data_IF_757776466067
#
_entry.id   IF_757776466067
#
_cell.length_a   1.000
_cell.length_b   1.000
_cell.length_c   1.000
_cell.angle_alpha   90.00
_cell.angle_beta   90.00
_cell.angle_gamma   90.00
#
_symmetry.space_group_name_H-M   'P 1'
#
loop_
_entity.id
_entity.type
_entity.pdbx_description
1 polymer ?
#
# COMPACT_ATOMS: atom_id res chain seq x y z
N UNK A 1 -27.13 -3.36 20.79
CA UNK A 1 -25.93 -3.15 19.64
C UNK A 1 -25.95 -3.89 18.67
N UNK A 2 -26.00 -3.04 17.33
CA UNK A 2 -26.41 -3.49 16.11
C UNK A 2 -24.55 -3.41 15.09
N UNK A 3 -24.22 -4.56 14.76
CA UNK A 3 -22.82 -4.43 14.46
C UNK A 3 -23.07 -3.61 12.77
N UNK A 4 -21.63 -2.44 13.18
CA UNK A 4 -22.18 -1.64 11.90
C UNK A 4 -22.17 -1.94 10.76
N UNK A 5 -22.69 -1.89 9.77
CA UNK A 5 -22.74 -1.79 8.70
C UNK A 5 -21.70 -1.49 7.76
N UNK A 6 -20.83 -0.46 8.46
CA UNK A 6 -20.03 0.06 7.87
C UNK A 6 -18.54 -0.62 7.32
N UNK A 7 -18.49 -1.68 8.36
CA UNK A 7 -17.49 -2.89 8.08
C UNK A 7 -16.82 -3.64 7.33
N UNK A 8 -18.07 -3.44 6.28
CA UNK A 8 -18.12 -4.87 5.08
C UNK A 8 -17.45 -3.28 3.84
N UNK A 9 -17.92 -2.40 4.09
CA UNK A 9 -17.72 -1.53 3.02
C UNK A 9 -16.25 -0.85 2.89
N UNK A 10 -15.55 -1.05 3.69
CA UNK A 10 -14.05 -0.69 3.81
C UNK A 10 -13.22 -1.64 3.39
N UNK A 11 -13.47 -3.00 2.96
CA UNK A 11 -12.71 -3.99 2.28
C UNK A 11 -12.28 -3.51 0.84
N UNK A 12 -11.33 -4.37 0.27
CA UNK A 12 -11.05 -4.23 -1.28
C UNK A 12 -12.29 -5.61 -1.83
N UNK A 13 -13.16 -5.17 -3.06
CA UNK A 13 -13.58 -6.35 -3.82
C UNK A 13 -12.71 -7.58 -3.96
N UNK A 14 -11.54 -7.62 -3.90
CA UNK A 14 -10.29 -8.81 -4.18
C UNK A 14 -8.85 -8.56 -3.54
N UNK A 15 -9.96 -9.77 -2.25
CA UNK A 15 -8.98 -10.01 -1.26
C UNK A 15 -8.54 -11.81 -0.77
N UNK A 16 -7.48 -11.59 0.02
CA UNK A 16 -7.48 -13.47 0.59
C UNK A 16 -8.93 -13.17 1.95
N UNK A 17 -9.50 -13.75 2.93
CA UNK A 17 -10.11 -13.88 3.34
C UNK A 17 -9.66 -14.03 4.70
N UNK A 18 -8.48 -14.85 4.79
CA UNK A 18 -6.92 -14.66 5.70
C UNK A 18 -6.68 -13.47 5.99
N UNK A 19 -6.48 -12.65 5.56
CA UNK A 19 -5.54 -10.77 5.66
C UNK A 19 -6.61 -10.04 6.27
N UNK A 20 -7.97 -10.83 6.04
CA UNK A 20 -9.31 -9.46 6.11
C UNK A 20 -9.21 -8.33 6.80
N UNK A 21 -8.68 -8.91 8.21
CA UNK A 21 -8.89 -8.03 9.56
C UNK A 21 -7.70 -7.23 9.36
N UNK A 22 -6.08 -7.91 9.21
CA UNK A 22 -5.26 -6.78 9.15
C UNK A 22 -5.52 -6.17 8.16
N UNK A 23 -5.70 -6.07 6.46
CA UNK A 23 -6.48 -5.11 5.79
C UNK A 23 -7.00 -4.14 6.30
N UNK A 24 -8.20 -4.45 6.63
CA UNK A 24 -9.08 -3.25 7.52
C UNK A 24 -8.30 -2.68 8.62
N UNK A 25 -7.07 -3.30 9.25
CA UNK A 25 -6.48 -2.34 10.25
C UNK A 25 -5.82 -1.27 9.87
N UNK A 26 -4.97 -1.86 8.62
CA UNK A 26 -4.31 -0.50 8.07
C UNK A 26 -4.78 0.24 7.24
N UNK A 27 -6.06 0.12 6.71
CA UNK A 27 -7.50 1.04 5.99
C UNK A 27 -7.84 1.64 6.62
N UNK A 28 -8.14 1.09 8.54
CA UNK A 28 -8.55 2.47 9.25
C UNK A 28 -7.49 3.38 9.77
N UNK A 29 -5.79 3.31 9.54
CA UNK A 29 -5.13 4.23 9.89
C UNK A 29 -5.18 5.53 9.26
N UNK A 30 -5.72 4.78 7.55
CA UNK A 30 -5.52 6.55 6.59
C UNK A 30 -7.00 7.24 6.58
N UNK A 31 -6.58 8.45 6.08
CA UNK A 31 -7.55 9.64 6.04
C UNK A 31 -8.40 8.78 4.93
N UNK A 32 -9.59 9.53 5.11
CA UNK A 32 -10.99 8.78 3.88
C UNK A 32 -10.55 8.73 2.66
N UNK A 33 -9.73 10.14 2.23
CA UNK A 33 -9.61 9.88 1.22
C UNK A 33 -8.39 9.04 0.50
N UNK A 34 -7.40 8.88 1.07
CA UNK A 34 -6.09 7.65 0.84
C UNK A 34 -6.50 6.08 1.07
N UNK A 35 -7.30 6.29 2.06
CA UNK A 35 -8.72 5.35 2.19
C UNK A 35 -9.04 4.50 1.02
N UNK A 36 -9.85 5.30 0.36
CA UNK A 36 -10.57 5.11 -0.76
C UNK A 36 -9.98 4.65 -1.75
N UNK A 37 -8.76 5.17 -2.03
CA UNK A 37 -7.60 5.06 -2.78
C UNK A 37 -6.32 3.96 -2.88
N UNK A 38 -6.15 3.63 -1.67
CA UNK A 38 -5.80 2.25 -1.38
C UNK A 38 -6.41 0.94 -1.26
N UNK A 39 -7.71 1.35 -1.54
CA UNK A 39 -9.10 0.24 -1.36
C UNK A 39 -8.55 -0.26 -2.68
N UNK A 40 -8.75 0.75 -3.91
CA UNK A 40 -9.41 0.71 -5.17
C UNK A 40 -7.67 0.03 -5.80
N UNK A 41 -6.40 -0.01 -5.14
CA UNK A 41 -5.35 -0.03 -5.82
C UNK A 41 -5.28 -1.57 -4.94
N UNK A 42 -4.98 -1.77 -3.90
CA UNK A 42 -4.69 -3.18 -3.43
C UNK A 42 -6.22 -4.38 -4.40
N UNK A 43 -6.78 -3.90 -4.66
CA UNK A 43 -7.79 -5.20 -5.32
C UNK A 43 -7.40 -5.56 -6.73
N UNK A 44 -7.01 -4.10 -7.50
CA UNK A 44 -6.46 -4.58 -8.65
C UNK A 44 -4.88 -4.85 -8.41
N UNK A 45 -4.24 -4.40 -7.77
CA UNK A 45 -2.76 -5.42 -7.83
C UNK A 45 -3.29 -6.88 -7.40
N UNK A 46 -3.93 -7.20 -6.29
CA UNK A 46 -4.33 -8.58 -6.21
C UNK A 46 -4.85 -9.45 -7.65
N UNK A 47 -5.69 -8.71 -7.81
CA UNK A 47 -6.01 -9.40 -9.40
C UNK A 47 -5.52 -9.78 -10.11
N UNK A 48 -4.48 -8.79 -10.25
CA UNK A 48 -3.22 -8.81 -11.99
C UNK A 48 -2.21 -9.76 -11.65
N UNK A 49 -1.96 -9.95 -10.18
CA UNK A 49 -0.81 -10.67 -9.69
C UNK A 49 -1.39 -12.27 -9.66
N UNK A 50 -2.64 -12.39 -9.03
CA UNK A 50 -3.45 -13.05 -8.88
C UNK A 50 -3.22 -13.96 -10.68
N UNK A 51 -3.69 -12.89 -11.49
CA UNK A 51 -4.38 -13.61 -13.14
C UNK A 51 -2.57 -14.01 -13.74
N UNK A 52 -1.66 -13.10 -13.54
CA UNK A 52 -0.57 -13.46 -14.36
C UNK A 52 0.56 -14.23 -13.43
N UNK A 53 0.20 -14.75 -12.50
CA UNK A 53 0.98 -15.74 -12.26
C UNK A 53 0.57 -17.52 -12.44
N UNK A 54 1.48 -18.47 -12.97
CA UNK A 54 1.17 -18.99 -13.89
C UNK A 54 0.79 -20.24 -13.09
N UNK A 55 1.65 -20.56 -12.21
CA UNK A 55 1.22 -21.68 -11.12
C UNK A 55 0.17 -21.77 -10.35
N UNK A 56 -0.96 -22.34 -10.45
CA UNK A 56 -2.46 -22.67 -9.92
C UNK A 56 -1.87 -22.31 -8.12
N UNK A 57 -1.31 -23.09 -7.35
CA UNK A 57 -1.52 -23.30 -6.24
C UNK A 57 -0.46 -21.78 -5.04
N UNK A 58 0.22 -21.53 -6.26
CA UNK A 58 1.08 -19.86 -5.72
C UNK A 58 0.24 -18.23 -6.17
N UNK A 59 -0.64 -18.74 -6.67
CA UNK A 59 -1.20 -17.66 -7.41
C UNK A 59 -2.01 -17.11 -5.87
N UNK A 60 -2.78 -17.57 -4.88
CA UNK A 60 -3.05 -16.58 -4.16
C UNK A 60 -2.19 -16.32 -3.38
N UNK A 61 -0.88 -16.76 -2.86
CA UNK A 61 0.13 -16.57 -2.02
C UNK A 61 1.08 -15.07 -2.53
N UNK A 62 1.20 -15.41 -3.85
CA UNK A 62 2.09 -14.36 -4.54
C UNK A 62 0.84 -12.89 -4.95
N UNK A 63 -0.27 -12.90 -5.01
CA UNK A 63 -1.41 -11.78 -4.53
C UNK A 63 -0.96 -11.10 -3.66
N UNK A 64 -1.06 -11.90 -1.93
CA UNK A 64 -1.36 -11.59 -0.88
C UNK A 64 0.46 -10.87 -1.11
N UNK A 65 0.82 -11.45 -1.20
CA UNK A 65 2.64 -10.48 -0.94
C UNK A 65 2.61 -9.62 -1.11
N UNK A 66 2.39 -9.54 -2.67
CA UNK A 66 2.13 -8.62 -3.30
C UNK A 66 1.47 -7.18 -3.19
N UNK A 67 0.30 -7.24 -2.64
CA UNK A 67 -0.37 -6.43 -2.08
C UNK A 67 -0.86 -6.07 -0.83
N UNK A 68 -0.60 -6.92 -0.23
CA UNK A 68 0.07 -6.52 1.48
C UNK A 68 0.94 -5.87 1.12
N UNK A 69 2.41 -6.14 0.90
CA UNK A 69 3.59 -5.38 0.63
C UNK A 69 2.88 -3.65 0.40
N UNK A 70 3.13 -3.57 -0.78
CA UNK A 70 2.41 -2.15 -1.36
C UNK A 70 1.42 -1.20 0.07
N UNK A 71 0.62 -2.03 0.01
CA UNK A 71 -0.40 -1.82 1.45
C UNK A 71 0.37 -1.03 2.45
N UNK A 72 1.04 -2.12 3.10
CA UNK A 72 1.78 -1.64 4.47
C UNK A 72 3.33 -0.64 3.94
N UNK A 73 3.54 -0.23 2.84
CA UNK A 73 4.67 0.73 2.41
C UNK A 73 4.28 2.01 2.16
N UNK A 74 2.88 2.04 1.33
CA UNK A 74 1.71 3.53 1.63
C UNK A 74 1.46 3.83 2.91
N UNK A 75 0.72 3.10 3.60
CA UNK A 75 0.37 3.75 5.51
C UNK A 75 1.67 4.19 5.86
N UNK A 76 3.06 3.35 5.56
CA UNK A 76 4.14 3.77 6.25
C UNK A 76 4.11 5.08 5.59
N UNK A 77 4.38 5.40 4.74
CA UNK A 77 4.76 6.75 3.71
C UNK A 77 3.64 7.95 4.12
N UNK A 78 2.68 7.57 3.80
CA UNK A 78 1.33 8.47 4.44
C UNK A 78 2.01 8.93 6.00
N UNK A 79 1.53 8.24 6.79
CA UNK A 79 2.41 8.71 8.53
C UNK A 79 3.83 9.37 8.38
N UNK A 80 4.62 9.27 7.28
CA UNK A 80 6.01 10.40 7.53
C UNK A 80 5.36 10.99 7.04
N UNK A 81 4.53 11.53 5.71
CA UNK A 81 3.91 12.75 4.86
C UNK A 81 2.92 13.51 5.89
N UNK A 82 2.45 12.82 6.94
CA UNK A 82 0.97 13.92 7.96
C UNK A 82 2.30 14.28 9.30
N UNK A 83 3.32 13.55 9.34
CA UNK A 83 3.92 14.39 10.56
C UNK A 83 5.38 15.09 9.47
N UNK A 84 4.73 15.73 8.79
CA UNK A 84 5.92 16.67 8.16
C UNK A 84 7.09 16.26 7.33
N UNK A 85 7.33 15.64 7.29
CA UNK A 85 8.73 14.62 6.62
C UNK A 85 8.62 14.83 5.44
N UNK A 86 8.30 16.25 4.35
CA UNK A 86 8.46 16.24 3.36
C UNK A 86 9.52 17.42 3.09
N UNK A 87 10.52 16.34 2.66
CA UNK A 87 11.52 16.95 2.06
C UNK A 87 11.23 17.80 1.09
N UNK A 88 12.29 18.90 0.77
CA UNK A 88 12.09 19.38 -0.27
C UNK A 88 12.19 18.68 -1.96
N UNK A 89 11.39 18.40 -2.88
CA UNK A 89 11.90 17.90 -4.17
C UNK A 89 13.22 18.44 -4.15
N UNK A 90 14.80 17.75 -4.85
CA UNK A 90 15.87 18.48 -5.28
C UNK A 90 15.43 18.89 -6.61
N UNK A 91 15.49 20.05 -6.79
CA UNK A 91 16.00 21.10 -7.72
C UNK A 91 16.03 20.50 -8.67
N UNK A 92 15.63 20.37 -10.34
CA UNK A 92 16.02 19.67 -11.12
C UNK A 92 17.39 20.54 -11.55
N UNK A 93 18.77 20.08 -11.45
CA UNK A 93 20.19 20.71 -11.68
C UNK A 93 21.59 20.47 -10.41
N UNK A 94 20.58 20.72 -9.29
CA UNK A 94 21.78 19.91 -8.28
C UNK A 94 22.44 18.81 -8.13
N UNK A 95 23.53 18.76 -9.03
CA UNK A 95 24.31 17.58 -9.14
C UNK A 95 25.43 18.13 -7.82
N UNK A 96 24.81 17.22 -6.71
CA UNK A 96 25.93 17.08 -5.56
C UNK A 96 27.21 16.62 -6.13
N UNK A 97 28.37 17.62 -6.58
CA UNK A 97 29.17 17.10 -6.91
C UNK A 97 30.40 16.91 -5.68
N UNK A 98 30.29 15.46 -5.24
CA UNK A 98 31.31 14.95 -3.89
C UNK A 98 32.29 15.23 -4.65
N UNK A 99 33.05 16.08 -4.59
CA UNK A 99 35.03 16.80 -4.98
C UNK A 99 35.56 16.09 -3.28
N UNK A 100 35.40 14.67 -3.39
CA UNK A 100 36.97 14.95 -2.53
C UNK A 100 38.31 14.26 -3.37
N UNK A 101 38.93 15.22 -3.48
CA UNK A 101 40.34 15.68 -3.60
C UNK A 101 41.12 14.34 -2.72
N UNK A 102 41.53 13.47 -3.63
CA UNK A 102 42.93 12.83 -2.78
C UNK A 102 44.11 13.26 -3.56
N UNK A 103 45.60 14.27 -3.50
CA UNK A 103 46.72 14.04 -3.81
C UNK A 103 46.75 13.03 -2.51
#
# INVERSE_FOLDING_TARGET
MKPEPELLSILPSDFSQADAEWIKQQLLSLTPTARQKAIQRYAAVYQETFEAEPVSYRKENRARHEANTRLRLFVRNQGRALQGYTAEPPLAGSQSRSSLFRV
#
